data_IF_546696449941
#
_entry.id   IF_546696449941
#
_cell.length_a   1.000
_cell.length_b   1.000
_cell.length_c   1.000
_cell.angle_alpha   90.00
_cell.angle_beta   90.00
_cell.angle_gamma   90.00
#
_symmetry.space_group_name_H-M   'P 1'
#
loop_
_entity.id
_entity.type
_entity.pdbx_description
1 polymer ?
#
# COMPACT_ATOMS: atom_id res chain seq x y z
N UNK A 1 11.17 64.88 -5.64
CA UNK A 1 10.61 64.26 -6.32
C UNK A 1 11.05 62.63 -6.03
N UNK A 2 12.74 62.53 -6.51
CA UNK A 2 12.64 61.20 -6.81
C UNK A 2 12.66 60.51 -5.68
N UNK A 3 12.64 60.57 -4.42
CA UNK A 3 12.24 59.98 -3.21
C UNK A 3 11.19 59.16 -2.71
N UNK A 4 9.85 59.88 -3.56
CA UNK A 4 8.51 59.50 -3.34
C UNK A 4 8.18 58.55 -4.32
N UNK A 5 8.80 58.64 -5.48
CA UNK A 5 8.87 57.46 -6.59
C UNK A 5 9.28 56.33 -5.93
N UNK A 6 10.66 56.11 -5.42
CA UNK A 6 11.41 54.99 -4.96
C UNK A 6 10.09 54.22 -3.41
N UNK A 7 9.72 55.40 -2.43
CA UNK A 7 8.73 54.64 -1.45
C UNK A 7 7.61 54.09 -2.22
N UNK A 8 6.48 54.36 -3.33
CA UNK A 8 6.08 53.82 -4.27
C UNK A 8 5.93 52.46 -4.63
N UNK A 9 7.07 52.32 -5.26
CA UNK A 9 7.93 51.06 -5.62
C UNK A 9 8.44 50.06 -4.83
N UNK A 10 8.92 50.06 -3.49
CA UNK A 10 8.95 49.60 -2.33
C UNK A 10 7.62 48.81 -1.41
N UNK A 11 6.46 50.13 -1.81
CA UNK A 11 5.42 49.35 -1.27
C UNK A 11 4.55 48.27 -1.92
N UNK A 12 4.40 48.39 -3.35
CA UNK A 12 4.37 47.33 -4.60
C UNK A 12 4.89 46.26 -4.78
N UNK A 13 6.11 46.44 -4.52
CA UNK A 13 6.85 45.25 -3.93
C UNK A 13 6.30 44.59 -2.72
N UNK A 14 6.54 45.17 -1.77
CA UNK A 14 6.33 44.55 0.00
C UNK A 14 4.81 43.84 -0.40
N UNK A 15 3.64 44.86 -1.29
CA UNK A 15 2.23 44.28 -1.69
C UNK A 15 2.10 42.65 -1.81
N UNK A 16 3.12 42.51 -2.81
CA UNK A 16 2.92 41.67 -4.10
C UNK A 16 3.29 40.10 -3.40
N UNK A 17 4.17 40.39 -2.17
CA UNK A 17 5.11 39.75 -1.13
C UNK A 17 4.51 38.84 -0.13
N UNK A 18 3.41 39.77 0.20
CA UNK A 18 2.05 39.19 0.75
C UNK A 18 1.28 38.44 0.66
N UNK A 19 1.00 38.67 -0.78
CA UNK A 19 -0.30 38.08 -1.55
C UNK A 19 0.52 36.80 -1.90
N UNK A 20 1.31 36.24 -1.90
CA UNK A 20 1.94 34.92 -2.10
C UNK A 20 1.65 34.39 -0.61
N UNK A 21 -0.20 34.11 -0.25
CA UNK A 21 -0.61 33.06 0.41
C UNK A 21 0.35 31.76 0.30
N UNK A 22 1.26 30.80 1.19
CA UNK A 22 1.63 29.38 0.61
C UNK A 22 0.52 28.79 0.12
N UNK A 23 -0.21 28.81 -1.06
CA UNK A 23 -1.44 27.33 -0.97
C UNK A 23 -0.56 25.89 -0.38
N UNK A 24 -1.48 26.23 0.69
CA UNK A 24 -2.00 25.10 1.70
C UNK A 24 -2.21 24.11 0.78
N UNK A 25 -1.25 23.03 0.82
CA UNK A 25 -1.66 21.88 -0.26
C UNK A 25 -2.40 21.13 0.77
N UNK A 26 -4.14 21.55 0.79
CA UNK A 26 -4.29 20.28 1.15
C UNK A 26 -3.76 19.16 1.16
N UNK A 27 -3.49 18.66 2.30
CA UNK A 27 -2.69 16.84 2.09
C UNK A 27 -4.24 16.40 2.11
N UNK A 28 -4.46 15.65 0.87
CA UNK A 28 -5.46 15.17 0.27
C UNK A 28 -5.69 13.46 1.55
N UNK A 29 -5.95 13.44 2.36
CA UNK A 29 -5.95 12.39 3.03
C UNK A 29 -6.01 11.33 2.56
N UNK A 30 -5.05 10.89 2.53
CA UNK A 30 -4.72 9.51 1.67
C UNK A 30 -6.07 8.38 1.84
N UNK A 31 -6.73 8.49 1.21
CA UNK A 31 -8.13 6.85 0.89
C UNK A 31 -7.20 6.02 1.52
N UNK A 32 -7.43 5.59 2.58
CA UNK A 32 -7.25 4.34 3.20
C UNK A 32 -7.71 3.13 2.14
N UNK A 33 -6.76 2.33 1.69
CA UNK A 33 -6.79 0.70 1.32
C UNK A 33 -8.60 0.37 2.35
N UNK A 34 -9.27 -0.33 0.88
CA UNK A 34 -10.46 -0.91 1.75
C UNK A 34 -9.98 -2.49 2.32
N UNK A 35 -9.96 -2.52 3.59
CA UNK A 35 -9.44 -3.73 4.09
C UNK A 35 -10.79 -4.30 4.81
N UNK A 36 -11.58 -5.46 4.10
CA UNK A 36 -12.45 -6.60 5.21
C UNK A 36 -11.77 -7.49 6.07
N UNK A 37 -13.03 -8.01 7.12
CA UNK A 37 -12.20 -9.00 7.97
C UNK A 37 -12.35 -10.05 7.11
N UNK A 38 -13.10 -10.49 6.05
CA UNK A 38 -13.13 -11.67 5.44
C UNK A 38 -11.78 -11.85 4.46
N UNK A 39 -11.03 -10.49 4.34
CA UNK A 39 -9.85 -10.65 3.52
C UNK A 39 -9.01 -10.55 4.13
N UNK A 40 -8.67 -11.14 5.56
CA UNK A 40 -7.86 -11.14 6.61
C UNK A 40 -7.57 -13.18 7.02
N UNK A 41 -6.81 -13.41 6.73
CA UNK A 41 -6.25 -14.64 6.96
C UNK A 41 -4.97 -15.31 8.12
N UNK A 42 -5.18 -15.53 9.28
CA UNK A 42 -4.01 -15.84 10.16
C UNK A 42 -3.92 -17.28 10.25
N UNK A 43 -2.72 -17.74 11.05
CA UNK A 43 -2.05 -18.95 10.85
C UNK A 43 -2.05 -19.81 10.21
N UNK A 44 -1.84 -19.36 8.76
CA UNK A 44 -2.12 -20.42 7.85
C UNK A 44 -0.50 -21.34 8.24
N UNK A 45 -0.94 -22.22 7.45
CA UNK A 45 -0.12 -23.01 6.99
C UNK A 45 0.93 -22.74 5.84
N UNK A 46 3.02 -22.88 6.03
CA UNK A 46 3.74 -23.20 4.94
C UNK A 46 3.23 -23.07 3.86
N UNK A 47 3.10 -22.41 2.77
CA UNK A 47 3.23 -23.01 1.18
C UNK A 47 4.04 -22.65 0.48
N UNK A 48 4.68 -22.93 -0.67
CA UNK A 48 5.06 -22.29 -1.86
C UNK A 48 5.20 -20.89 -2.07
N UNK A 49 5.87 -19.77 -2.38
CA UNK A 49 5.64 -18.17 -2.66
C UNK A 49 4.42 -18.55 -3.70
N UNK A 50 4.27 -19.09 -4.91
CA UNK A 50 3.49 -19.34 -6.05
C UNK A 50 2.14 -19.58 -5.52
N UNK A 51 1.75 -20.30 -4.21
CA UNK A 51 0.24 -20.72 -4.23
C UNK A 51 0.27 -19.70 -3.01
N UNK A 52 1.08 -19.07 -2.61
CA UNK A 52 0.35 -17.67 -1.48
C UNK A 52 0.30 -16.66 -2.42
N UNK A 53 0.84 -16.55 -3.20
CA UNK A 53 0.90 -15.42 -4.01
C UNK A 53 -0.72 -15.65 -5.17
N UNK A 54 -0.61 -16.59 -5.54
CA UNK A 54 -2.07 -17.07 -6.35
C UNK A 54 -3.40 -17.02 -5.11
N UNK A 55 -3.12 -17.38 -3.91
CA UNK A 55 -4.26 -17.72 -2.53
C UNK A 55 -4.58 -15.79 -2.38
N UNK A 56 -4.02 -15.45 -2.48
CA UNK A 56 -4.15 -13.88 -2.03
C UNK A 56 -4.58 -13.33 -3.24
N UNK A 57 -4.61 -13.72 -4.42
CA UNK A 57 -5.03 -13.16 -5.92
C UNK A 57 -6.66 -14.00 -5.40
N UNK A 58 -6.78 -14.98 -5.44
CA UNK A 58 -8.06 -15.41 -5.23
C UNK A 58 -8.88 -14.62 -4.02
N UNK A 59 -8.74 -14.72 -3.10
CA UNK A 59 -9.11 -13.95 -1.63
C UNK A 59 -9.75 -12.19 -2.48
N UNK A 60 -8.91 -11.29 -3.34
CA UNK A 60 -9.01 -10.45 -3.64
C UNK A 60 -10.41 -10.48 -4.71
N UNK A 61 -10.13 -11.20 -5.55
CA UNK A 61 -11.05 -11.64 -6.20
C UNK A 61 -12.23 -11.99 -6.00
N UNK A 62 -12.25 -13.24 -4.91
CA UNK A 62 -13.87 -13.67 -3.78
C UNK A 62 -14.52 -12.61 -3.32
N UNK A 63 -13.93 -11.17 -3.08
CA UNK A 63 -13.89 -10.20 -2.62
C UNK A 63 -14.69 -9.22 -3.69
N UNK A 64 -14.29 -9.32 -4.43
CA UNK A 64 -14.46 -8.13 -5.88
C UNK A 64 -13.74 -7.11 -6.15
N UNK A 65 -12.50 -7.09 -5.72
CA UNK A 65 -11.50 -5.92 -6.20
C UNK A 65 -11.33 -6.28 -7.29
N UNK A 66 -11.28 -7.51 -7.69
CA UNK A 66 -10.57 -7.44 -8.97
C UNK A 66 -11.23 -8.85 -9.75
N UNK A 67 -10.91 -8.85 -11.24
CA UNK A 67 -11.12 -10.40 -11.63
C UNK A 67 -10.35 -11.72 -11.71
N UNK A 68 -10.79 -12.83 -12.04
CA UNK A 68 -9.35 -13.98 -12.13
C UNK A 68 -8.24 -13.69 -13.14
N UNK A 69 -8.28 -12.38 -14.16
CA UNK A 69 -7.02 -12.40 -14.86
C UNK A 69 -5.81 -11.80 -14.01
N UNK A 70 -6.27 -11.57 -12.87
CA UNK A 70 -5.70 -10.64 -11.80
C UNK A 70 -4.68 -11.44 -10.77
N UNK A 71 -5.35 -12.51 -10.88
CA UNK A 71 -4.54 -14.03 -10.07
C UNK A 71 -2.37 -14.14 -11.03
N UNK A 72 -3.34 -14.36 -12.13
CA UNK A 72 -1.86 -14.36 -13.37
C UNK A 72 -1.09 -13.17 -12.78
N UNK A 73 -1.44 -11.84 -13.41
CA UNK A 73 -0.86 -10.78 -13.40
C UNK A 73 0.05 -10.53 -11.92
N UNK A 74 -0.31 -11.11 -11.21
CA UNK A 74 0.41 -10.91 -9.47
C UNK A 74 1.99 -11.75 -9.70
N UNK A 75 1.25 -12.91 -9.93
CA UNK A 75 2.66 -14.09 -10.30
C UNK A 75 3.25 -13.49 -11.61
N UNK A 76 2.73 -12.88 -12.60
CA UNK A 76 3.71 -12.66 -13.47
C UNK A 76 4.83 -11.38 -13.38
N UNK A 77 4.15 -10.34 -12.56
CA UNK A 77 4.57 -9.00 -11.57
C UNK A 77 6.03 -9.66 -10.44
N UNK A 78 5.47 -10.74 -9.85
CA UNK A 78 6.77 -11.52 -8.92
C UNK A 78 7.77 -12.31 -9.78
N UNK A 79 7.87 -12.69 -10.87
CA UNK A 79 8.28 -13.07 -11.92
C UNK A 79 9.68 -12.09 -12.17
N UNK A 80 9.38 -10.98 -12.50
CA UNK A 80 9.67 -9.43 -13.29
C UNK A 80 11.10 -9.27 -12.01
N UNK A 81 10.08 -8.89 -11.08
CA UNK A 81 10.82 -8.30 -9.35
C UNK A 81 10.42 -8.95 -8.19
N UNK A 82 11.08 -9.37 -7.48
CA UNK A 82 10.00 -10.06 -6.03
C UNK A 82 9.60 -9.03 -5.84
N UNK A 83 8.46 -9.14 -5.14
CA UNK A 83 7.11 -8.35 -4.38
C UNK A 83 7.75 -8.17 -2.84
N UNK A 84 8.85 -8.85 -2.38
CA UNK A 84 9.08 -9.13 -1.06
C UNK A 84 10.26 -7.39 -0.84
N UNK A 85 9.07 -7.26 0.29
CA UNK A 85 9.63 -5.90 0.38
C UNK A 85 11.15 -5.78 1.93
N UNK A 86 11.05 -7.39 2.06
CA UNK A 86 12.19 -7.30 3.23
C UNK A 86 11.32 -7.00 4.78
N UNK A 87 12.11 -6.94 5.75
CA UNK A 87 11.09 -7.31 7.59
C UNK A 87 10.34 -8.71 7.42
N UNK A 88 10.38 -9.48 6.22
CA UNK A 88 8.94 -10.34 6.37
C UNK A 88 7.84 -10.41 6.15
N UNK A 89 7.77 -9.42 4.99
CA UNK A 89 6.87 -8.87 4.53
C UNK A 89 6.89 -8.79 2.92
N UNK A 90 5.41 -9.35 2.08
CA UNK A 90 5.79 -9.61 0.74
C UNK A 90 4.14 -8.75 0.63
N UNK A 91 4.14 -8.10 -0.83
CA UNK A 91 3.40 -6.89 -1.05
C UNK A 91 2.63 -7.46 -2.91
N UNK A 92 2.46 -8.79 -2.74
CA UNK A 92 2.16 -8.91 -4.17
C UNK A 92 1.60 -8.36 -4.58
N UNK A 93 1.08 -7.83 -5.83
CA UNK A 93 0.26 -6.77 -7.00
C UNK A 93 0.60 -7.49 -8.57
N UNK A 94 -0.60 -7.04 -8.81
CA UNK A 94 -0.17 -6.99 -10.73
C UNK A 94 0.38 -6.04 -11.39
N UNK A 95 0.66 -6.59 -12.46
CA UNK A 95 1.58 -5.72 -13.29
C UNK A 95 0.89 -4.29 -13.62
N UNK A 96 1.48 -3.37 -14.24
CA UNK A 96 1.22 -1.95 -15.18
C UNK A 96 -0.19 -2.46 -16.19
N UNK A 97 0.14 -3.45 -16.70
CA UNK A 97 -0.72 -3.91 -17.52
C UNK A 97 -2.45 -4.72 -17.33
N UNK A 98 -2.56 -5.01 -16.07
CA UNK A 98 -3.57 -5.66 -15.50
C UNK A 98 -4.12 -4.60 -15.01
N UNK A 99 -4.36 -3.24 -14.55
CA UNK A 99 -5.35 -2.15 -14.65
C UNK A 99 -6.54 -2.32 -14.79
N UNK A 100 -6.92 -3.17 -15.80
CA UNK A 100 -8.53 -3.07 -16.39
C UNK A 100 -9.03 -4.14 -15.68
N UNK A 101 -8.74 -4.96 -15.05
CA UNK A 101 -8.64 -6.23 -14.35
C UNK A 101 -8.99 -5.68 -12.64
N UNK A 102 -8.95 -4.76 -12.55
CA UNK A 102 -8.92 -4.04 -10.84
C UNK A 102 -10.56 -3.41 -10.76
N UNK A 103 -10.99 -4.00 -10.29
CA UNK A 103 -12.61 -2.81 -10.06
C UNK A 103 -12.99 -1.89 -8.98
N UNK A 104 -12.03 -2.33 -8.19
CA UNK A 104 -11.77 -1.57 -7.32
C UNK A 104 -10.79 -1.60 -6.19
N UNK A 105 -10.54 -0.70 -5.48
CA UNK A 105 -8.91 -0.73 -4.19
C UNK A 105 -9.74 -1.45 -3.40
N UNK A 106 -8.37 -2.01 -2.56
CA UNK A 106 -8.60 -3.21 -1.81
C UNK A 106 -7.66 -3.90 -1.53
N UNK A 107 -6.84 -4.56 -0.20
CA UNK A 107 -5.97 -4.99 0.18
C UNK A 107 -6.42 -6.61 0.85
N UNK A 108 -5.83 -7.77 1.03
CA UNK A 108 -5.68 -8.77 2.08
C UNK A 108 -4.33 -8.89 2.49
N UNK A 109 -4.64 -9.70 3.37
CA UNK A 109 -3.73 -9.69 4.45
C UNK A 109 -3.53 -11.37 5.06
N UNK A 110 -2.32 -11.74 4.45
CA UNK A 110 -2.35 -13.53 4.86
C UNK A 110 -1.07 -13.66 5.52
N UNK A 111 -1.51 -14.15 7.33
CA UNK A 111 -0.30 -14.63 7.87
C UNK A 111 0.11 -15.80 7.46
N UNK A 112 1.53 -16.15 8.14
CA UNK A 112 2.22 -17.29 7.94
C UNK A 112 3.03 -17.68 8.77
N UNK A 113 2.72 -17.98 10.39
CA UNK A 113 3.32 -17.97 11.56
C UNK A 113 4.92 -18.46 11.18
N UNK A 114 4.94 -19.64 10.40
CA UNK A 114 6.11 -20.32 9.93
C UNK A 114 7.01 -20.18 8.71
N UNK A 115 6.71 -18.19 7.56
CA UNK A 115 6.71 -17.85 6.56
C UNK A 115 6.94 -18.60 5.39
N UNK A 116 6.81 -18.25 4.15
CA UNK A 116 6.49 -18.50 3.12
C UNK A 116 8.36 -18.41 2.20
N UNK A 117 8.93 -18.99 2.21
CA UNK A 117 9.93 -18.67 0.77
C UNK A 117 10.17 -17.55 -0.15
N UNK A 118 10.44 -16.25 -0.36
CA UNK A 118 10.35 -15.72 -1.43
C UNK A 118 11.98 -15.17 -1.64
N UNK A 119 13.02 -16.43 -1.74
CA UNK A 119 13.76 -16.24 -2.50
C UNK A 119 14.89 -16.47 -1.31
N UNK A 120 16.00 -15.80 -0.45
CA UNK A 120 16.61 -15.69 0.24
C UNK A 120 16.11 -16.12 1.98
N UNK A 121 14.63 -14.94 1.79
CA UNK A 121 14.29 -14.92 3.68
C UNK A 121 12.73 -15.04 3.04
N UNK A 122 12.10 -15.37 4.28
CA UNK A 122 11.00 -15.64 4.73
C UNK A 122 9.78 -14.30 4.49
N UNK A 123 8.63 -14.57 3.81
CA UNK A 123 8.27 -13.60 3.86
C UNK A 123 6.15 -14.24 5.25
N UNK A 124 6.48 -13.55 6.44
CA UNK A 124 5.20 -13.96 7.20
C UNK A 124 4.08 -13.38 7.00
N UNK A 125 3.83 -12.11 6.55
CA UNK A 125 2.95 -11.73 5.93
C UNK A 125 2.99 -11.24 4.43
N UNK A 126 2.18 -11.97 4.06
CA UNK A 126 1.80 -11.49 2.90
C UNK A 126 0.53 -10.67 1.98
N UNK A 127 0.40 -9.37 1.68
CA UNK A 127 -0.44 -8.34 1.77
C UNK A 127 -0.75 -8.34 0.03
N UNK A 128 -1.63 -9.29 -0.26
CA UNK A 128 -1.92 -8.92 -1.70
C UNK A 128 -2.77 -7.55 -1.99
N UNK A 129 -2.24 -6.73 -3.35
CA UNK A 129 -2.81 -5.37 -3.26
C UNK A 129 -3.43 -5.54 -4.53
N UNK A 130 -4.96 -4.56 -4.34
CA UNK A 130 -5.61 -3.98 -5.94
C UNK A 130 -6.13 -2.71 -5.99
N UNK A 131 -5.54 -1.89 -6.60
CA UNK A 131 -5.16 -0.47 -6.58
C UNK A 131 -5.88 0.10 -7.97
N UNK A 132 -6.85 0.77 -8.22
CA UNK A 132 -7.36 1.39 -9.43
C UNK A 132 -6.66 2.72 -9.36
N UNK A 133 -6.03 3.02 -10.70
CA UNK A 133 -5.08 4.03 -10.84
C UNK A 133 -3.81 4.39 -10.22
N UNK A 134 -3.68 5.35 -9.94
CA UNK A 134 -2.71 5.82 -8.64
C UNK A 134 -2.85 5.68 -7.32
N UNK A 135 -3.99 4.85 -7.18
CA UNK A 135 -4.30 4.46 -5.67
C UNK A 135 -3.04 3.45 -5.30
N UNK A 136 -2.69 2.47 -6.16
CA UNK A 136 -2.06 1.50 -5.95
C UNK A 136 -0.29 2.02 -4.70
N UNK A 137 -0.20 3.46 -5.08
CA UNK A 137 1.34 3.69 -4.37
C UNK A 137 1.13 4.01 -2.93
N UNK A 138 -0.62 5.09 -3.19
CA UNK A 138 -0.92 5.39 -1.87
C UNK A 138 -1.08 4.39 -0.59
N UNK A 139 -1.81 3.08 -1.17
CA UNK A 139 -1.58 2.27 -0.81
C UNK A 139 -0.55 1.27 0.08
N UNK A 140 0.34 1.47 -1.22
CA UNK A 140 1.79 0.90 -0.89
C UNK A 140 2.47 2.10 0.56
N UNK A 141 2.36 3.50 0.36
CA UNK A 141 3.04 3.78 1.51
C UNK A 141 2.42 3.65 2.74
N UNK A 142 0.79 3.58 2.37
CA UNK A 142 0.06 3.42 3.80
C UNK A 142 0.52 1.82 4.60
N UNK A 143 0.99 1.05 3.89
CA UNK A 143 1.07 -0.24 4.21
C UNK A 143 2.92 0.00 5.16
N UNK A 144 4.05 0.36 4.33
CA UNK A 144 4.77 1.03 4.77
C UNK A 144 5.10 1.89 5.87
N UNK A 145 4.26 2.52 6.07
CA UNK A 145 3.87 3.42 7.18
C UNK A 145 3.39 2.39 8.59
N UNK A 146 2.69 1.59 8.15
CA UNK A 146 1.90 1.07 9.36
C UNK A 146 2.94 0.13 10.14
N UNK A 147 4.10 -0.29 8.99
CA UNK A 147 5.41 -1.40 9.27
C UNK A 147 6.38 -0.65 10.23
N UNK A 148 6.29 0.63 10.63
CA UNK A 148 7.48 1.23 11.10
C UNK A 148 7.53 1.07 12.27
N UNK A 149 6.68 0.18 13.10
CA UNK A 149 6.48 0.04 14.67
C UNK A 149 7.45 -1.93 14.85
N UNK A 150 8.68 -1.67 15.19
CA UNK A 150 8.81 -3.07 14.35
C UNK A 150 8.39 -4.07 15.90
N UNK A 151 7.84 -3.65 17.07
CA UNK A 151 7.22 -4.27 18.12
C UNK A 151 5.71 -5.21 17.17
N UNK A 152 5.12 -4.44 16.81
CA UNK A 152 3.96 -4.60 15.98
C UNK A 152 4.33 -5.09 15.23
N UNK A 153 5.49 -5.06 14.09
CA UNK A 153 5.43 -5.69 13.19
C UNK A 153 5.35 -7.57 13.40
N UNK A 154 6.29 -7.57 14.80
CA UNK A 154 6.77 -8.53 15.24
C UNK A 154 5.16 -9.55 15.65
N UNK A 155 4.66 -9.23 16.33
CA UNK A 155 3.31 -9.34 16.49
C UNK A 155 1.95 -9.76 15.45
N UNK A 156 2.37 -8.66 14.37
CA UNK A 156 1.54 -9.08 13.17
C UNK A 156 2.36 -10.48 12.53
N UNK A 157 3.67 -10.53 12.45
CA UNK A 157 4.17 -11.86 11.96
C UNK A 157 3.82 -13.21 12.32
N UNK A 158 3.61 -13.44 14.03
CA UNK A 158 3.40 -14.31 14.57
C UNK A 158 2.52 -14.83 15.56
N UNK A 159 1.54 -13.47 16.12
CA UNK A 159 0.67 -13.66 16.98
C UNK A 159 -0.66 -13.19 16.86
N UNK A 160 -0.66 -11.90 15.71
CA UNK A 160 -1.83 -11.42 15.10
C UNK A 160 -2.63 -12.04 15.02
N UNK A 161 -4.28 -11.52 16.06
CA UNK A 161 -5.38 -11.82 15.37
C UNK A 161 -6.33 -10.79 14.24
N UNK A 162 -7.24 -11.37 13.88
CA UNK A 162 -7.92 -10.39 12.80
C UNK A 162 -7.90 -8.69 13.19
N UNK A 163 -8.60 -8.70 14.46
CA UNK A 163 -9.07 -6.91 15.18
C UNK A 163 -7.64 -6.72 15.18
N UNK A 164 -6.62 -7.19 15.25
CA UNK A 164 -5.18 -6.11 15.24
C UNK A 164 -4.90 -5.85 14.02
N UNK A 165 -4.93 -6.66 12.85
CA UNK A 165 -4.25 -6.83 11.61
C UNK A 165 -5.52 -5.47 11.20
N UNK A 166 -7.11 -5.44 11.39
CA UNK A 166 -7.92 -4.48 11.12
C UNK A 166 -7.55 -3.49 11.31
N UNK A 167 -6.48 -3.15 12.80
CA UNK A 167 -6.59 -1.88 13.22
C UNK A 167 -5.30 -1.48 12.74
N UNK A 168 -4.36 -2.06 12.04
CA UNK A 168 -3.24 -1.73 11.94
C UNK A 168 -3.25 -1.00 10.29
N UNK A 169 -3.80 -1.94 9.31
CA UNK A 169 -4.40 -1.32 8.00
C UNK A 169 -5.93 -0.77 7.16
N UNK A 170 -6.81 -1.51 7.94
CA UNK A 170 -8.00 -1.39 8.04
C UNK A 170 -8.70 0.56 8.14
#
# INVERSE_FOLDING_TARGET
>A
IVCLLQIAVLIKIAVTIVEAEPEVKEEKKAKKAVLKKEGIKTGLKSVDKETAIRAAGQLLCDLGFTNEDYIQAMVDRENMVSTYMGMGVAIPHGTSNAKETVKKSGIVVMQYPEGVDFGDEKAYLVIGIAGVGDEHLEILGNIVASLEDEELLETLKKNADVDTIMKTFG
#
